data_IF_427345808206
#
_entry.id   IF_427345808206
#
_cell.length_a   1.000
_cell.length_b   1.000
_cell.length_c   1.000
_cell.angle_alpha   90.00
_cell.angle_beta   90.00
_cell.angle_gamma   90.00
#
_symmetry.space_group_name_H-M   'P 1'
#
loop_
_entity.id
_entity.type
_entity.pdbx_description
1 polymer ?
#
# COMPACT_ATOMS: atom_id res chain seq x y z
N UNK A 1 27.81 5.65 15.07
CA UNK A 1 25.78 6.41 15.48
C UNK A 1 25.12 6.11 13.83
N UNK A 2 24.36 5.48 13.43
CA UNK A 2 23.67 6.08 12.37
C UNK A 2 22.90 6.90 12.38
N UNK A 3 23.33 8.13 11.64
CA UNK A 3 22.11 9.67 11.57
C UNK A 3 21.12 9.34 11.07
N UNK A 4 20.12 9.82 11.66
CA UNK A 4 18.60 9.70 11.45
C UNK A 4 18.85 10.12 9.68
N UNK A 5 18.14 9.33 8.76
CA UNK A 5 18.41 9.52 7.17
C UNK A 5 17.28 11.21 7.38
N UNK A 6 17.80 11.77 7.11
CA UNK A 6 17.01 13.45 6.70
C UNK A 6 15.64 12.83 5.83
N UNK A 7 14.36 13.33 6.44
CA UNK A 7 12.88 13.37 6.18
C UNK A 7 12.94 14.43 5.42
N UNK A 8 13.28 14.49 4.00
CA UNK A 8 12.61 15.56 3.67
C UNK A 8 11.59 16.01 3.32
N UNK A 9 10.85 17.13 3.75
CA UNK A 9 9.69 17.78 3.90
C UNK A 9 9.16 17.86 2.55
N UNK A 10 8.00 17.28 2.62
CA UNK A 10 6.71 17.48 1.04
C UNK A 10 7.51 18.60 0.20
N UNK A 11 6.82 19.88 0.80
CA UNK A 11 6.97 21.72 0.63
C UNK A 11 8.22 21.37 0.10
N UNK A 12 9.34 21.47 0.35
CA UNK A 12 10.92 21.50 0.36
C UNK A 12 11.12 20.46 -1.49
N UNK A 13 10.40 19.77 -1.11
CA UNK A 13 10.58 18.55 -2.11
C UNK A 13 10.28 18.96 -3.73
N UNK A 14 8.96 19.48 -3.38
CA UNK A 14 7.95 20.02 -4.35
C UNK A 14 8.59 21.26 -4.72
N UNK A 15 9.46 21.98 -4.09
CA UNK A 15 9.79 23.54 -4.82
C UNK A 15 11.11 22.88 -5.91
N UNK A 16 11.86 22.40 -5.11
CA UNK A 16 12.91 21.57 -5.77
C UNK A 16 12.95 20.71 -6.72
N UNK A 17 11.83 20.19 -7.39
CA UNK A 17 11.64 19.15 -8.11
C UNK A 17 11.65 19.24 -9.58
N UNK A 18 11.48 20.72 -9.79
CA UNK A 18 11.73 21.41 -11.30
C UNK A 18 13.44 21.65 -11.14
N UNK A 19 13.85 22.26 -10.43
CA UNK A 19 15.49 22.72 -10.76
C UNK A 19 16.27 21.76 -9.83
N UNK A 20 16.10 20.91 -9.46
CA UNK A 20 16.88 19.94 -9.16
C UNK A 20 16.63 18.53 -9.83
N UNK A 21 18.07 17.78 -10.43
CA UNK A 21 18.16 16.61 -10.75
C UNK A 21 17.06 15.83 -10.24
N UNK A 22 16.12 14.75 -11.05
CA UNK A 22 15.03 14.10 -10.64
C UNK A 22 15.73 13.75 -8.99
N UNK A 23 14.95 13.30 -8.04
CA UNK A 23 15.50 12.25 -7.12
C UNK A 23 16.58 11.40 -7.04
N UNK A 24 15.83 10.28 -7.87
CA UNK A 24 16.33 8.62 -8.91
C UNK A 24 17.70 9.15 -9.25
N UNK A 25 18.30 10.39 -10.09
CA UNK A 25 19.39 10.76 -10.59
C UNK A 25 20.02 11.67 -9.68
N UNK A 26 19.87 11.60 -8.49
CA UNK A 26 21.02 11.89 -7.10
C UNK A 26 21.99 10.94 -6.17
N UNK A 27 21.64 9.58 -7.16
CA UNK A 27 22.15 8.46 -6.85
C UNK A 27 23.17 8.20 -7.60
N UNK A 28 24.13 7.91 -7.96
CA UNK A 28 24.90 7.31 -8.43
C UNK A 28 24.37 6.01 -9.49
N UNK A 29 24.30 5.83 -10.89
CA UNK A 29 23.75 4.57 -11.21
C UNK A 29 24.78 3.62 -10.62
N UNK A 30 25.70 3.40 -10.23
CA UNK A 30 26.77 2.31 -9.23
C UNK A 30 25.87 1.89 -8.21
N UNK A 31 25.22 2.85 -7.48
CA UNK A 31 24.84 2.42 -6.22
C UNK A 31 23.52 1.42 -6.25
N UNK A 32 23.92 0.51 -5.28
CA UNK A 32 22.98 -0.89 -5.05
C UNK A 32 21.34 -0.20 -5.13
N UNK A 33 20.16 -1.03 -5.23
CA UNK A 33 18.77 -0.26 -4.67
C UNK A 33 18.72 -1.09 -3.57
N UNK A 34 17.78 0.05 -2.53
CA UNK A 34 17.58 -0.11 -1.12
C UNK A 34 16.70 -1.49 -1.02
N UNK A 35 17.21 -2.23 -0.03
CA UNK A 35 16.88 -3.49 0.33
C UNK A 35 14.90 -3.20 0.58
N UNK A 36 14.39 -4.06 -0.37
CA UNK A 36 13.09 -4.46 0.36
C UNK A 36 12.22 -4.64 1.53
N UNK A 37 11.84 -3.89 2.20
CA UNK A 37 11.52 -4.68 3.94
C UNK A 37 10.39 -5.23 3.64
N UNK A 38 10.39 -7.04 2.75
CA UNK A 38 9.49 -7.87 2.60
C UNK A 38 8.03 -8.77 4.04
N UNK A 39 9.18 -7.98 4.99
CA UNK A 39 7.99 -8.55 6.28
C UNK A 39 7.60 -7.58 6.63
N UNK A 40 6.94 -6.67 5.78
CA UNK A 40 6.02 -5.27 6.12
C UNK A 40 5.15 -5.48 5.24
N UNK A 41 4.89 -6.19 3.99
CA UNK A 41 3.89 -6.49 3.06
C UNK A 41 2.88 -7.88 3.79
N UNK A 42 3.40 -8.87 4.16
CA UNK A 42 1.75 -9.63 4.46
C UNK A 42 1.18 -8.35 5.44
N UNK A 43 1.56 -7.85 6.55
CA UNK A 43 0.98 -7.16 7.71
C UNK A 43 -0.18 -6.25 6.74
N UNK A 44 0.37 -5.32 5.91
CA UNK A 44 -0.38 -4.38 5.10
C UNK A 44 -1.32 -5.39 4.40
N UNK A 45 -1.00 -6.53 4.31
CA UNK A 45 -2.30 -6.91 3.37
C UNK A 45 -3.30 -7.38 4.31
N UNK A 46 -2.88 -8.34 5.45
CA UNK A 46 -3.79 -8.81 6.22
C UNK A 46 -4.72 -7.68 6.37
N UNK A 47 -4.13 -6.36 6.90
CA UNK A 47 -4.78 -5.06 7.40
C UNK A 47 -6.20 -4.81 6.73
N UNK A 48 -5.48 -4.89 5.21
CA UNK A 48 -6.96 -4.41 4.03
C UNK A 48 -7.28 -5.28 4.14
N UNK A 49 -7.18 -7.05 3.86
CA UNK A 49 -8.11 -7.59 3.83
C UNK A 49 -8.82 -7.44 4.72
N UNK A 50 -8.92 -7.42 6.33
CA UNK A 50 -9.80 -7.18 7.48
C UNK A 50 -11.08 -6.18 6.77
N UNK A 51 -10.62 -5.77 5.85
CA UNK A 51 -11.75 -4.45 5.46
C UNK A 51 -12.30 -4.80 4.40
N UNK A 52 -11.78 -5.70 3.80
CA UNK A 52 -12.03 -5.85 1.99
C UNK A 52 -12.50 -7.06 2.15
N UNK A 53 -12.35 -8.35 2.81
CA UNK A 53 -12.75 -9.80 2.40
C UNK A 53 -14.23 -9.40 3.32
N UNK A 54 -14.60 -8.95 4.18
CA UNK A 54 -16.12 -8.81 4.21
C UNK A 54 -16.88 -8.06 3.89
N UNK A 55 -16.33 -7.05 3.20
CA UNK A 55 -17.42 -6.45 2.23
C UNK A 55 -17.51 -6.95 0.89
N UNK A 56 -16.28 -7.30 0.57
CA UNK A 56 -16.16 -8.16 -0.55
C UNK A 56 -17.95 -9.76 -0.25
N UNK A 57 -17.41 -10.52 0.92
CA UNK A 57 -18.42 -11.49 1.23
C UNK A 57 -19.84 -10.77 1.55
N UNK A 58 -19.74 -9.37 1.75
CA UNK A 58 -21.03 -8.96 2.17
C UNK A 58 -22.32 -8.86 0.89
N UNK A 59 -21.39 -7.97 -0.16
CA UNK A 59 -21.70 -7.45 -1.44
C UNK A 59 -22.21 -9.09 -2.34
N UNK A 60 -21.39 -9.51 -2.29
CA UNK A 60 -21.27 -11.23 -3.55
C UNK A 60 -22.15 -12.28 -2.57
N UNK A 61 -22.14 -12.15 -1.29
CA UNK A 61 -22.77 -13.32 -0.43
C UNK A 61 -24.22 -12.89 -0.38
N UNK A 62 -24.61 -11.55 -0.40
CA UNK A 62 -26.37 -11.13 -0.08
C UNK A 62 -27.20 -11.75 -0.90
N UNK A 63 -26.96 -11.94 -2.34
CA UNK A 63 -28.28 -12.46 -3.27
C UNK A 63 -28.33 -13.88 -3.12
N UNK A 64 -27.26 -14.63 -2.21
CA UNK A 64 -26.97 -16.18 -2.06
C UNK A 64 -27.95 -16.40 -0.36
N UNK A 65 -27.62 -15.38 0.26
CA UNK A 65 -28.12 -15.22 1.54
C UNK A 65 -29.64 -14.62 1.43
N UNK A 66 -29.86 -14.14 0.62
CA UNK A 66 -31.63 -13.73 0.31
C UNK A 66 -32.20 -14.84 -0.35
N UNK A 67 -31.18 -15.87 -1.14
CA UNK A 67 -32.20 -16.81 -1.88
C UNK A 67 -32.13 -17.79 -0.90
N UNK A 68 -31.37 -18.27 -0.03
CA UNK A 68 -31.60 -19.34 0.74
C UNK A 68 -32.56 -18.89 2.29
N UNK A 69 -33.00 -17.26 2.20
CA UNK A 69 -33.71 -16.85 2.80
C UNK A 69 -35.31 -16.69 2.60
N UNK A 70 -35.44 -16.71 1.26
CA UNK A 70 -36.86 -16.42 0.94
C UNK A 70 -37.06 -17.88 0.11
N UNK A 71 -36.31 -18.31 -0.54
CA UNK A 71 -36.64 -19.46 -1.22
C UNK A 71 -36.63 -21.03 -0.50
N UNK A 72 -36.34 -21.26 1.29
CA UNK A 72 -36.03 -21.73 2.08
C UNK A 72 -35.47 -23.22 1.51
N UNK A 73 -35.02 -23.20 0.33
CA UNK A 73 -33.83 -24.48 -0.33
C UNK A 73 -32.91 -23.68 -1.28
N UNK A 74 -31.57 -23.86 -0.55
CA UNK A 74 -30.38 -23.90 -1.54
C UNK A 74 -30.50 -26.00 -1.18
#
# INVERSE_FOLDING_TARGET
>A
MPSPTPKPSFLRSAALYLTEPHPYGRRPVTMASATIPWANYPKRIARTGVLVLPTLAFVLGWPLAGAWFYNGKM
#
